data_IF_343614900751
#
_entry.id   IF_343614900751
#
_cell.length_a   1.000
_cell.length_b   1.000
_cell.length_c   1.000
_cell.angle_alpha   90.00
_cell.angle_beta   90.00
_cell.angle_gamma   90.00
#
_symmetry.space_group_name_H-M   'P 1'
#
loop_
_entity.id
_entity.type
_entity.pdbx_description
1 polymer ?
#
# COMPACT_ATOMS: atom_id res chain seq x y z
N UNK A 1 -20.95 -5.71 -23.48
CA UNK A 1 -19.80 -6.06 -22.29
C UNK A 1 -18.82 -4.47 -22.26
N UNK A 2 -18.93 -4.13 -21.17
CA UNK A 2 -17.11 -3.13 -20.85
C UNK A 2 -16.46 -4.15 -20.92
N UNK A 3 -15.42 -3.11 -22.23
CA UNK A 3 -14.03 -3.40 -21.81
C UNK A 3 -13.65 -3.50 -20.52
N UNK A 4 -13.13 -4.43 -20.19
CA UNK A 4 -12.48 -4.65 -18.44
C UNK A 4 -10.89 -3.61 -18.31
N UNK A 5 -10.76 -3.51 -19.67
CA UNK A 5 -9.60 -2.51 -20.25
C UNK A 5 -9.43 -1.47 -19.93
N UNK A 6 -10.76 -0.83 -20.60
CA UNK A 6 -11.56 1.06 -20.65
C UNK A 6 -11.97 0.70 -18.84
N UNK A 7 -12.29 -0.18 -18.58
CA UNK A 7 -13.25 0.32 -17.40
C UNK A 7 -11.79 0.65 -16.01
N UNK A 8 -10.91 -0.38 -16.04
CA UNK A 8 -10.10 -0.41 -15.12
C UNK A 8 -9.16 1.18 -15.40
N UNK A 9 -8.73 1.33 -16.93
CA UNK A 9 -8.18 2.99 -17.11
C UNK A 9 -8.57 3.63 -16.88
N UNK A 10 -10.32 3.64 -16.93
CA UNK A 10 -10.92 4.86 -16.01
C UNK A 10 -11.06 5.21 -14.62
N UNK A 11 -10.58 3.63 -13.67
CA UNK A 11 -10.53 4.02 -12.14
C UNK A 11 -9.00 4.43 -12.06
N UNK A 12 -8.27 4.05 -13.00
CA UNK A 12 -6.75 4.46 -12.51
C UNK A 12 -6.62 5.91 -12.46
N UNK A 13 -7.36 6.60 -13.79
CA UNK A 13 -7.47 7.89 -14.06
C UNK A 13 -8.46 8.99 -12.55
N UNK A 14 -9.53 8.20 -12.23
CA UNK A 14 -10.43 8.50 -11.39
C UNK A 14 -9.19 8.95 -9.61
N UNK A 15 -8.95 7.51 -9.53
CA UNK A 15 -7.81 7.37 -8.48
C UNK A 15 -6.71 8.49 -8.26
N UNK A 16 -6.15 8.45 -9.97
CA UNK A 16 -4.85 9.48 -9.68
C UNK A 16 -5.69 10.42 -9.02
N UNK A 17 -6.72 11.00 -9.67
CA UNK A 17 -7.33 12.38 -8.69
C UNK A 17 -7.67 12.66 -7.82
N UNK A 18 -8.42 11.37 -7.45
CA UNK A 18 -8.64 10.99 -5.64
C UNK A 18 -7.20 11.49 -4.85
N UNK A 19 -6.17 10.64 -4.74
CA UNK A 19 -4.72 10.91 -4.39
C UNK A 19 -4.19 12.37 -4.13
N UNK A 20 -4.63 12.83 -5.16
CA UNK A 20 -3.87 14.28 -5.42
C UNK A 20 -5.00 15.11 -4.59
N UNK A 21 -5.90 15.07 -4.38
CA UNK A 21 -7.23 15.56 -4.41
C UNK A 21 -7.33 15.60 -2.63
N UNK A 22 -6.65 14.63 -2.23
CA UNK A 22 -6.79 14.24 -0.76
C UNK A 22 -5.20 14.77 -0.10
N UNK A 23 -4.49 14.57 -0.79
CA UNK A 23 -3.00 14.93 -0.22
C UNK A 23 -2.09 13.90 0.02
N UNK A 24 -2.66 12.65 -0.21
CA UNK A 24 -2.31 11.51 -0.10
C UNK A 24 -0.82 11.52 -0.62
N UNK A 25 -0.49 11.95 -1.69
CA UNK A 25 0.54 12.02 -2.84
C UNK A 25 0.37 13.37 -3.47
N UNK A 26 1.62 14.02 -3.49
CA UNK A 26 1.64 15.01 -4.66
C UNK A 26 1.39 15.11 -6.22
N UNK A 27 2.06 15.49 -6.86
CA UNK A 27 2.78 15.41 -8.36
C UNK A 27 4.05 14.54 -8.41
N UNK A 28 3.96 13.88 -9.70
CA UNK A 28 5.77 13.41 -9.82
C UNK A 28 6.82 13.91 -9.63
N UNK A 29 7.63 13.19 -8.06
CA UNK A 29 8.98 14.11 -7.79
C UNK A 29 9.76 14.89 -8.66
N UNK A 30 9.96 15.95 -8.25
CA UNK A 30 11.24 16.63 -8.94
C UNK A 30 12.62 16.87 -8.15
N UNK A 31 13.57 16.78 -9.26
CA UNK A 31 15.22 17.05 -8.32
C UNK A 31 15.36 17.62 -7.53
N UNK A 32 14.49 18.83 -7.58
CA UNK A 32 14.72 20.20 -6.89
C UNK A 32 13.42 19.82 -5.62
N UNK A 33 13.70 19.26 -5.24
CA UNK A 33 12.25 19.02 -3.69
C UNK A 33 12.19 20.14 -3.04
N UNK A 34 13.07 20.94 -3.11
CA UNK A 34 12.70 22.21 -1.94
C UNK A 34 11.21 23.05 -3.27
N UNK A 35 11.28 22.98 -4.32
CA UNK A 35 10.35 23.35 -4.95
C UNK A 35 9.42 22.29 -5.38
N UNK A 36 9.30 20.97 -4.61
CA UNK A 36 8.18 20.26 -4.68
C UNK A 36 7.80 20.62 -3.44
N UNK A 37 8.27 20.74 -2.50
CA UNK A 37 7.66 20.93 -1.50
C UNK A 37 6.59 22.47 -1.00
N UNK A 38 7.25 23.16 -1.66
CA UNK A 38 6.56 24.56 -2.08
C UNK A 38 5.11 24.50 -2.72
N UNK A 39 5.12 22.95 -3.73
CA UNK A 39 3.67 23.09 -4.70
C UNK A 39 2.99 21.99 -3.53
N UNK A 40 3.29 20.84 -3.14
CA UNK A 40 2.75 19.94 -2.11
C UNK A 40 3.25 19.64 -1.08
N UNK A 41 3.09 20.56 0.01
CA UNK A 41 3.82 20.81 1.37
C UNK A 41 3.02 19.85 2.18
N UNK A 42 1.85 19.17 2.15
CA UNK A 42 1.30 18.53 2.87
C UNK A 42 1.40 16.62 2.33
N UNK A 43 2.55 16.51 1.15
CA UNK A 43 2.57 15.55 0.37
C UNK A 43 4.06 14.54 0.84
N UNK A 44 4.07 13.83 1.01
CA UNK A 44 5.42 12.85 1.39
C UNK A 44 6.25 12.43 -0.24
N UNK A 45 5.46 11.71 -1.20
CA UNK A 45 5.45 11.00 -2.03
C UNK A 45 4.74 11.44 -3.21
N UNK A 46 5.20 11.17 -4.38
CA UNK A 46 4.88 11.36 -5.50
C UNK A 46 4.11 10.28 -5.93
N UNK A 47 2.77 11.35 -7.35
CA UNK A 47 2.39 10.08 -7.59
C UNK A 47 3.43 9.71 -8.92
N UNK A 48 3.52 8.40 -9.60
CA UNK A 48 3.85 7.43 -10.32
C UNK A 48 3.44 7.70 -11.83
N UNK A 49 3.94 7.70 -12.98
CA UNK A 49 3.70 7.98 -14.24
C UNK A 49 2.57 6.43 -14.62
N UNK A 50 2.96 5.50 -14.00
CA UNK A 50 2.07 4.33 -14.33
C UNK A 50 1.77 3.62 -13.24
N UNK A 51 0.68 3.35 -12.75
CA UNK A 51 -0.63 2.81 -11.51
C UNK A 51 -0.52 1.46 -12.26
N UNK A 52 -0.02 0.10 -11.39
CA UNK A 52 0.08 -1.24 -11.68
C UNK A 52 -1.69 -1.66 -11.20
N UNK A 53 -2.09 -2.88 -12.27
CA UNK A 53 -3.27 -3.32 -11.87
C UNK A 53 -3.26 -4.91 -12.04
N UNK A 54 -3.79 -5.59 -11.43
CA UNK A 54 -3.85 -6.84 -11.22
C UNK A 54 -5.80 -7.65 -11.30
N UNK A 55 -5.82 -8.37 -11.98
CA UNK A 55 -7.57 -8.74 -12.17
C UNK A 55 -7.44 -9.83 -11.66
N UNK A 56 -8.18 -10.60 -10.43
CA UNK A 56 -8.43 -11.74 -10.27
C UNK A 56 -9.99 -11.76 -9.04
N UNK A 57 -10.85 -12.95 -9.21
CA UNK A 57 -11.81 -13.27 -8.44
C UNK A 57 -11.35 -13.39 -6.70
N UNK A 58 -11.48 -12.36 -6.15
CA UNK A 58 -10.42 -12.72 -4.93
C UNK A 58 -11.17 -13.24 -3.68
N UNK A 59 -12.75 -12.74 -4.03
CA UNK A 59 -13.93 -13.29 -2.97
C UNK A 59 -14.86 -14.43 -3.24
N UNK A 60 -14.08 -15.51 -4.39
CA UNK A 60 -15.06 -16.25 -5.07
C UNK A 60 -16.09 -16.20 -5.39
N UNK A 61 -16.38 -15.50 -5.84
CA UNK A 61 -17.86 -14.89 -6.67
C UNK A 61 -18.65 -14.85 -7.71
N UNK A 62 -17.33 -15.58 -8.74
CA UNK A 62 -16.98 -15.74 -9.72
C UNK A 62 -17.25 -14.61 -11.34
N UNK A 63 -16.95 -13.33 -10.60
CA UNK A 63 -16.61 -12.12 -11.29
C UNK A 63 -14.64 -11.58 -10.52
N UNK A 64 -14.69 -11.03 -11.61
CA UNK A 64 -12.61 -10.22 -11.61
C UNK A 64 -13.09 -8.93 -10.52
N UNK A 65 -12.52 -9.29 -9.03
CA UNK A 65 -12.00 -7.91 -8.92
C UNK A 65 -10.73 -7.32 -9.41
N UNK A 66 -10.54 -5.95 -8.76
CA UNK A 66 -9.49 -5.51 -9.50
C UNK A 66 -8.59 -4.72 -7.99
N UNK A 67 -7.30 -5.01 -8.38
CA UNK A 67 -6.31 -4.18 -7.38
C UNK A 67 -5.63 -3.19 -7.95
N UNK A 68 -6.01 -2.40 -7.66
CA UNK A 68 -5.04 -1.04 -8.16
C UNK A 68 -3.52 -0.65 -7.22
N UNK A 69 -2.38 -0.09 -7.44
CA UNK A 69 -1.12 -0.35 -6.78
C UNK A 69 -0.40 0.38 -7.53
N UNK A 70 0.46 0.92 -6.44
CA UNK A 70 1.73 1.26 -6.91
C UNK A 70 2.88 1.38 -5.56
N UNK A 71 4.23 1.52 -5.74
CA UNK A 71 5.36 1.66 -4.61
C UNK A 71 5.23 2.85 -4.09
N UNK A 72 5.28 2.92 -2.98
CA UNK A 72 5.40 4.65 -2.93
C UNK A 72 6.90 5.44 -3.27
N UNK A 73 7.89 4.53 -3.22
CA UNK A 73 8.91 4.91 -3.71
C UNK A 73 9.78 5.56 -2.28
N UNK A 74 10.93 6.33 -3.25
CA UNK A 74 11.42 7.38 -2.09
C UNK A 74 10.39 8.52 -1.76
N UNK A 75 11.00 9.08 -0.74
CA UNK A 75 10.36 10.59 -0.30
C UNK A 75 10.61 11.91 -1.60
N UNK A 76 9.89 12.50 -1.95
CA UNK A 76 10.09 13.64 -2.89
C UNK A 76 10.72 14.57 -1.87
N UNK A 77 10.51 14.97 -0.84
CA UNK A 77 10.90 15.71 0.21
C UNK A 77 12.28 15.59 0.80
N UNK A 78 13.22 15.09 -0.22
CA UNK A 78 14.99 14.99 -0.22
C UNK A 78 15.20 13.94 1.65
N UNK A 79 14.43 12.87 1.61
CA UNK A 79 14.66 11.72 2.82
C UNK A 79 14.60 10.95 2.28
N UNK A 80 15.41 9.70 2.57
CA UNK A 80 15.53 8.62 2.07
C UNK A 80 14.58 7.55 3.13
N UNK A 81 13.29 8.32 3.67
CA UNK A 81 11.95 7.07 4.10
C UNK A 81 11.52 6.99 3.26
N UNK A 82 11.52 5.83 3.19
CA UNK A 82 10.39 4.52 2.13
C UNK A 82 9.07 4.84 2.82
N UNK A 83 8.26 4.39 2.16
CA UNK A 83 6.24 4.04 2.30
C UNK A 83 5.82 2.80 2.04
N UNK A 84 5.10 2.29 2.57
CA UNK A 84 4.07 1.34 2.03
C UNK A 84 3.79 1.51 1.00
N UNK A 85 3.68 0.29 -0.26
CA UNK A 85 2.70 0.61 -0.99
C UNK A 85 1.39 1.35 -1.06
N UNK A 86 0.72 2.01 -2.63
CA UNK A 86 -0.61 2.31 -2.24
C UNK A 86 -0.90 1.86 -3.02
N UNK A 87 -2.43 1.06 -2.12
CA UNK A 87 -3.46 0.23 -2.58
C UNK A 87 -4.88 0.28 -2.76
N UNK A 88 -5.54 0.41 -3.89
CA UNK A 88 -6.85 0.59 -3.79
C UNK A 88 -7.63 -0.88 -4.39
N UNK A 89 -8.51 -1.52 -3.66
CA UNK A 89 -9.55 -2.39 -4.04
C UNK A 89 -10.61 -2.16 -4.75
N UNK A 90 -10.93 -2.71 -6.01
CA UNK A 90 -12.70 -2.82 -6.58
C UNK A 90 -12.96 -4.15 -6.66
N UNK A 91 -14.19 -4.53 -5.90
CA UNK A 91 -14.69 -5.75 -5.59
C UNK A 91 -15.85 -6.12 -5.70
N UNK A 92 -16.64 -6.94 -6.44
CA UNK A 92 -17.41 -7.42 -6.88
C UNK A 92 -18.60 -7.68 -5.55
N UNK A 93 -19.54 -7.47 -4.95
CA UNK A 93 -20.73 -7.56 -4.36
C UNK A 93 -22.03 -7.50 -4.56
N UNK A 94 -22.31 -8.81 -4.70
CA UNK A 94 -23.82 -9.35 -5.35
C UNK A 94 -24.13 -8.76 -6.40
N UNK A 95 -24.34 -7.50 -6.78
CA UNK A 95 -24.84 -6.76 -8.39
C UNK A 95 -23.94 -5.41 -8.37
N UNK A 96 -23.10 -4.93 -7.25
CA UNK A 96 -22.39 -3.89 -7.58
C UNK A 96 -21.14 -4.12 -7.07
N UNK A 97 -20.03 -2.83 -7.85
CA UNK A 97 -18.72 -2.96 -7.46
C UNK A 97 -18.38 -2.05 -6.40
N UNK A 98 -17.55 -2.73 -5.20
CA UNK A 98 -17.34 -1.72 -3.78
C UNK A 98 -15.69 -1.31 -4.23
N UNK A 99 -15.63 -0.70 -3.54
CA UNK A 99 -14.35 -0.10 -3.26
C UNK A 99 -13.26 0.19 -1.96
N UNK A 100 -12.66 -0.23 -1.57
CA UNK A 100 -11.60 -0.23 -0.64
C UNK A 100 -10.34 0.40 -0.57
N UNK A 101 -9.99 1.62 -0.26
CA UNK A 101 -9.16 2.63 -0.25
C UNK A 101 -8.41 2.50 1.15
N UNK A 102 -8.76 1.80 1.81
CA UNK A 102 -7.72 2.16 3.56
C UNK A 102 -6.72 0.60 3.60
N UNK A 103 -6.89 0.07 2.50
CA UNK A 103 -5.66 -1.22 2.79
C UNK A 103 -4.73 -1.19 2.92
N UNK A 104 -3.75 0.21 2.53
CA UNK A 104 -2.53 0.27 2.92
C UNK A 104 -2.13 0.61 4.61
N UNK A 105 -2.93 1.55 5.34
CA UNK A 105 -3.17 1.62 6.56
C UNK A 105 -3.92 0.58 7.46
N UNK A 106 -4.86 -0.38 6.60
CA UNK A 106 -5.39 -1.39 7.63
C UNK A 106 -4.08 -2.29 7.42
N UNK A 107 -3.44 -2.74 6.17
CA UNK A 107 -1.86 -3.77 6.32
C UNK A 107 -0.94 -2.92 7.21
N UNK A 108 -0.43 -2.30 7.85
CA UNK A 108 0.30 -1.19 7.73
C UNK A 108 -0.05 -1.64 9.34
N UNK A 109 -1.17 -1.42 10.00
CA UNK A 109 -1.72 -1.27 11.57
C UNK A 109 -1.86 -3.21 11.46
N UNK A 110 -2.14 -4.04 11.01
CA UNK A 110 -2.43 -5.33 10.99
C UNK A 110 -0.40 -6.10 11.49
N UNK A 111 0.55 -5.32 10.02
CA UNK A 111 1.47 -5.88 10.19
C UNK A 111 2.26 -5.80 12.41
N UNK A 112 2.07 -4.75 12.58
CA UNK A 112 2.51 -4.45 13.92
C UNK A 112 1.66 -4.57 14.70
N UNK A 113 0.46 -4.78 14.87
CA UNK A 113 0.21 -5.30 15.58
C UNK A 113 0.40 -6.99 16.18
N UNK A 114 0.87 -7.80 15.05
CA UNK A 114 1.00 -8.94 14.59
C UNK A 114 2.60 -9.33 15.22
N UNK A 115 3.27 -7.94 14.61
CA UNK A 115 4.28 -8.41 14.85
C UNK A 115 4.58 -7.98 16.59
N UNK A 116 4.43 -6.80 17.17
CA UNK A 116 4.25 -6.72 18.67
C UNK A 116 3.89 -7.69 19.53
N UNK A 117 2.85 -8.58 19.00
CA UNK A 117 2.40 -9.75 19.71
C UNK A 117 3.18 -11.34 19.33
N UNK A 118 3.77 -11.14 18.85
CA UNK A 118 4.66 -12.19 18.34
C UNK A 118 6.37 -12.12 19.23
N UNK A 119 6.86 -10.64 19.56
CA UNK A 119 8.06 -10.48 19.64
C UNK A 119 7.89 -9.69 20.88
N UNK A 120 6.85 -9.29 21.56
CA UNK A 120 6.62 -8.71 22.63
C UNK A 120 7.24 -7.25 22.76
N UNK A 121 7.89 -6.56 21.72
CA UNK A 121 8.49 -5.12 21.33
C UNK A 121 7.29 -4.43 20.43
N UNK A 122 7.65 -3.27 21.45
CA UNK A 122 6.47 -2.35 20.96
C UNK A 122 6.57 -1.67 19.10
N UNK A 123 6.00 -2.11 18.19
CA UNK A 123 6.33 -1.32 17.05
C UNK A 123 5.95 0.25 16.64
N UNK A 124 6.86 0.97 16.24
CA UNK A 124 6.32 2.57 16.25
C UNK A 124 5.73 2.59 14.60
N UNK A 125 6.51 1.99 13.63
CA UNK A 125 6.46 2.15 12.36
C UNK A 125 6.52 0.53 11.62
N UNK A 126 5.27 0.52 10.61
CA UNK A 126 6.25 -0.91 9.69
C UNK A 126 5.65 -0.14 8.08
N UNK A 127 6.39 -0.91 7.12
CA UNK A 127 5.77 -0.54 6.09
C UNK A 127 6.28 -1.87 5.43
N UNK A 128 5.54 -1.70 3.73
CA UNK A 128 5.57 -2.87 3.36
C UNK A 128 5.67 -2.69 1.54
N UNK A 129 6.19 -3.54 1.28
CA UNK A 129 6.14 -3.49 -0.47
C UNK A 129 4.83 -5.18 -0.88
N UNK A 130 4.22 -4.65 -1.84
CA UNK A 130 3.63 -6.02 -2.42
C UNK A 130 4.51 -6.63 -3.46
N UNK A 131 4.24 -8.15 -3.10
CA UNK A 131 5.33 -9.18 -4.45
C UNK A 131 4.42 -9.48 -4.94
N UNK A 132 3.21 -10.13 -4.70
CA UNK A 132 2.36 -11.19 -5.10
C UNK A 132 0.40 -10.51 -5.06
N UNK A 133 0.07 -11.15 -5.86
CA UNK A 133 -1.55 -11.01 -5.87
C UNK A 133 -2.57 -12.11 -6.32
N UNK A 134 -3.08 -12.95 -5.35
CA UNK A 134 -3.78 -13.69 -5.81
C UNK A 134 -5.24 -13.49 -4.92
N UNK A 135 -5.67 -14.73 -4.12
CA UNK A 135 -6.76 -14.31 -3.53
C UNK A 135 -6.52 -13.54 -1.88
N UNK A 136 -5.06 -13.76 -1.89
CA UNK A 136 -4.74 -12.86 -0.90
C UNK A 136 -3.46 -11.57 -1.39
N UNK A 137 -3.23 -10.36 -0.58
CA UNK A 137 -2.53 -9.59 -1.09
C UNK A 137 -1.62 -9.81 -0.31
N UNK A 138 0.06 -10.50 -0.86
CA UNK A 138 1.24 -10.87 -0.51
C UNK A 138 2.30 -10.36 -1.03
N UNK A 139 3.17 -9.92 0.77
CA UNK A 139 4.17 -9.18 0.03
C UNK A 139 5.41 -9.27 1.37
N UNK A 140 6.05 -8.09 1.58
CA UNK A 140 7.62 -8.24 2.05
C UNK A 140 7.10 -6.88 2.91
N UNK A 141 7.75 -6.93 4.42
CA UNK A 141 7.50 -5.76 5.32
C UNK A 141 9.07 -6.02 6.00
N UNK A 142 9.03 -3.78 6.75
CA UNK A 142 9.96 -3.80 7.78
C UNK A 142 9.06 -3.05 8.80
N UNK A 143 9.41 -3.28 10.29
CA UNK A 143 9.15 -2.91 11.46
C UNK A 143 10.22 -2.56 12.26
N UNK A 144 10.05 -1.13 12.38
CA UNK A 144 10.70 -0.13 13.34
C UNK A 144 10.81 -0.44 14.77
N UNK A 145 10.91 -0.77 15.71
CA UNK A 145 10.71 -0.76 17.68
C UNK A 145 11.21 0.50 18.03
N UNK A 146 10.59 0.56 19.57
CA UNK A 146 11.11 1.72 20.16
C UNK A 146 12.32 1.84 20.48
N UNK A 147 13.14 0.55 20.27
CA UNK A 147 14.66 0.30 20.85
C UNK A 147 15.65 1.35 19.56
N UNK A 148 15.07 1.24 18.56
CA UNK A 148 16.19 1.59 17.38
C UNK A 148 14.79 2.37 16.40
N UNK A 149 13.72 2.94 16.81
CA UNK A 149 12.77 3.80 15.86
C UNK A 149 13.51 4.61 14.63
N UNK A 150 14.70 5.45 14.57
CA UNK A 150 15.17 6.07 13.67
C UNK A 150 16.44 5.90 12.55
N UNK A 151 17.19 4.72 13.30
CA UNK A 151 17.81 3.88 12.20
C UNK A 151 17.32 2.81 11.24
N UNK A 152 16.98 2.02 11.55
CA UNK A 152 17.24 0.83 11.26
C UNK A 152 16.09 -0.18 11.89
N UNK A 153 15.18 -1.12 10.67
CA UNK A 153 14.09 -1.84 10.88
C UNK A 153 14.45 -2.90 11.83
N UNK A 154 13.78 -2.74 12.86
CA UNK A 154 14.19 -4.63 14.06
C UNK A 154 13.86 -5.57 13.51
N UNK A 155 12.63 -5.80 12.81
CA UNK A 155 11.99 -6.83 12.23
C UNK A 155 11.64 -6.66 10.76
N UNK A 156 11.79 -7.51 10.09
CA UNK A 156 11.65 -7.54 8.79
C UNK A 156 10.87 -9.38 8.51
N UNK A 157 10.41 -9.12 7.27
CA UNK A 157 9.68 -10.77 6.60
C UNK A 157 8.47 -10.38 5.85
N UNK A 158 7.64 -11.51 5.82
CA UNK A 158 6.60 -11.68 5.00
C UNK A 158 5.36 -11.75 5.57
N UNK A 159 4.31 -11.33 4.45
CA UNK A 159 2.83 -11.62 5.15
C UNK A 159 2.19 -11.51 3.84
N UNK A 160 0.83 -12.55 4.76
CA UNK A 160 -0.19 -12.72 3.36
C UNK A 160 -1.44 -12.35 4.28
N UNK A 161 -2.41 -11.34 3.25
CA UNK A 161 -3.47 -10.56 4.13
C UNK A 161 -4.82 -11.08 2.90
N UNK A 162 -5.73 -11.28 3.44
CA UNK A 162 -7.01 -11.75 2.83
C UNK A 162 -8.02 -10.23 2.86
N UNK A 163 -8.48 -9.86 2.00
CA UNK A 163 -9.16 -8.43 2.59
C UNK A 163 -10.31 -8.74 2.44
N UNK A 164 -11.09 -9.79 2.19
CA UNK A 164 -12.51 -10.16 2.41
C UNK A 164 -12.69 -10.78 3.90
N UNK A 165 -11.64 -11.96 4.65
CA UNK A 165 -11.65 -12.71 6.20
C UNK A 165 -11.11 -11.40 6.99
N UNK A 166 -10.46 -10.68 6.55
CA UNK A 166 -9.40 -9.81 7.45
C UNK A 166 -8.40 -10.40 8.77
N UNK A 167 -8.09 -11.65 7.75
CA UNK A 167 -6.97 -12.23 8.36
C UNK A 167 -5.36 -11.73 7.52
N UNK A 168 -4.40 -12.17 8.32
CA UNK A 168 -3.48 -11.67 8.04
C UNK A 168 -2.60 -12.74 8.80
N UNK A 169 -1.67 -13.78 8.14
CA UNK A 169 -0.54 -14.15 8.41
C UNK A 169 0.87 -13.57 8.00
N UNK A 170 1.96 -14.02 8.94
CA UNK A 170 2.87 -12.71 9.24
C UNK A 170 3.82 -13.82 9.65
N UNK A 171 5.40 -13.72 8.72
CA UNK A 171 6.67 -14.53 9.04
C UNK A 171 7.86 -13.73 8.86
N UNK A 172 8.11 -13.65 10.33
CA UNK A 172 9.26 -12.41 10.38
C UNK A 172 10.39 -13.36 11.06
N UNK A 173 11.41 -12.51 10.76
CA UNK A 173 12.97 -12.66 11.95
C UNK A 173 13.68 -11.12 12.23
N UNK A 174 14.31 -11.45 13.51
CA UNK A 174 14.98 -10.70 13.62
C UNK A 174 16.43 -10.16 12.66
N UNK A 175 16.05 -8.37 11.99
CA UNK A 175 17.47 -7.83 11.85
C UNK A 175 18.61 -7.57 12.42
N UNK A 176 20.17 -8.58 12.37
CA UNK A 176 21.03 -8.44 12.65
C UNK A 176 21.61 -6.92 12.96
#
# INVERSE_FOLDING_TARGET
MRDINQFVKSEIEKWKKELLISGDVGGPCEDDYAKWNEKYPESYYGLPDTIQFKTVDMNDDGKDDILLYFPAGEACTGGHEEGSDFLKLIYSSKNEYLQNNDLRATIEKEIRFLSNRQTGAFSRRAIFSVTNIDKQIKGTFQVWTDDDPDCCAGYEGTFEYNPFTWKMELKQHKVQ
#
